data_IF_453419924351
#
_entry.id   IF_453419924351
#
_cell.length_a   1.000
_cell.length_b   1.000
_cell.length_c   1.000
_cell.angle_alpha   90.00
_cell.angle_beta   90.00
_cell.angle_gamma   90.00
#
_symmetry.space_group_name_H-M   'P 1'
#
loop_
_entity.id
_entity.type
_entity.pdbx_description
1 polymer ?
2 polymer ?
3 non-polymer ?
4 non-polymer ?
5 water ?
#
# COMPACT_ATOMS: atom_id res chain seq x y z
N UNK A 2 -10.68 -14.82 17.50
CA UNK A 2 -10.35 -13.43 17.19
C UNK A 2 -9.45 -13.22 15.97
N UNK A 3 -9.32 -14.21 15.06
CA UNK A 3 -8.49 -14.03 13.86
C UNK A 3 -9.07 -13.00 12.87
N UNK A 4 -10.36 -12.65 13.01
CA UNK A 4 -11.02 -11.70 12.13
C UNK A 4 -10.91 -10.22 12.56
N UNK A 5 -10.32 -9.92 13.72
CA UNK A 5 -10.23 -8.52 14.20
C UNK A 5 -9.58 -7.55 13.20
N UNK A 6 -10.21 -6.39 12.95
CA UNK A 6 -9.66 -5.43 11.97
C UNK A 6 -8.39 -4.72 12.46
N UNK A 7 -8.25 -4.54 13.78
CA UNK A 7 -7.09 -3.88 14.36
C UNK A 7 -5.81 -4.67 14.05
N UNK A 8 -5.83 -6.01 14.27
CA UNK A 8 -4.66 -6.85 14.05
C UNK A 8 -4.26 -6.91 12.56
N UNK A 9 -5.26 -6.82 11.66
CA UNK A 9 -5.05 -6.85 10.23
C UNK A 9 -4.33 -5.57 9.79
N UNK A 10 -4.81 -4.40 10.28
CA UNK A 10 -4.17 -3.14 9.94
C UNK A 10 -2.75 -3.06 10.50
N UNK A 11 -2.50 -3.60 11.68
CA UNK A 11 -1.17 -3.62 12.26
C UNK A 11 -0.22 -4.45 11.39
N UNK A 12 -0.69 -5.58 10.82
CA UNK A 12 0.12 -6.41 9.91
C UNK A 12 0.40 -5.66 8.64
N UNK A 13 -0.62 -4.97 8.08
CA UNK A 13 -0.45 -4.16 6.88
C UNK A 13 0.62 -3.08 7.12
N UNK A 14 0.54 -2.42 8.29
CA UNK A 14 1.46 -1.39 8.73
C UNK A 14 2.89 -1.88 8.78
N UNK A 15 3.18 -3.02 9.46
CA UNK A 15 4.53 -3.57 9.51
C UNK A 15 5.02 -3.91 8.11
N UNK A 16 4.22 -4.61 7.31
CA UNK A 16 4.60 -4.99 5.95
C UNK A 16 4.97 -3.77 5.12
N UNK A 17 4.19 -2.68 5.21
CA UNK A 17 4.46 -1.45 4.47
C UNK A 17 5.59 -0.62 5.05
N UNK A 18 5.90 -0.72 6.36
CA UNK A 18 7.07 -0.05 6.94
C UNK A 18 8.37 -0.72 6.40
N UNK A 19 8.29 -1.98 5.93
CA UNK A 19 9.42 -2.71 5.38
C UNK A 19 9.37 -2.93 3.87
N UNK A 20 8.71 -2.04 3.15
CA UNK A 20 8.66 -2.11 1.70
C UNK A 20 7.50 -2.83 1.03
N UNK A 21 6.51 -3.25 1.80
CA UNK A 21 5.31 -3.89 1.24
C UNK A 21 5.32 -5.40 1.17
N UNK A 22 6.43 -6.02 1.62
CA UNK A 22 6.65 -7.46 1.63
C UNK A 22 7.62 -7.89 2.74
N UNK A 23 7.33 -9.01 3.41
CA UNK A 23 8.22 -9.57 4.41
C UNK A 23 8.08 -11.05 4.42
N UNK A 24 9.16 -11.75 4.76
CA UNK A 24 9.11 -13.19 4.99
C UNK A 24 8.31 -13.38 6.30
N UNK A 25 7.48 -14.46 6.38
CA UNK A 25 6.64 -14.74 7.53
C UNK A 25 7.41 -14.77 8.85
N UNK A 26 8.60 -15.36 8.80
CA UNK A 26 9.56 -15.51 9.90
C UNK A 26 9.99 -14.11 10.44
N UNK A 27 10.25 -13.16 9.54
CA UNK A 27 10.65 -11.79 9.89
C UNK A 27 9.46 -10.99 10.42
N UNK A 28 8.25 -11.24 9.89
CA UNK A 28 7.04 -10.57 10.36
C UNK A 28 6.73 -10.98 11.80
N UNK A 29 6.92 -12.29 12.12
CA UNK A 29 6.69 -12.86 13.44
C UNK A 29 7.53 -12.21 14.54
N UNK A 30 8.74 -11.74 14.20
CA UNK A 30 9.59 -11.08 15.19
C UNK A 30 9.03 -9.72 15.66
N UNK A 31 8.01 -9.19 14.95
CA UNK A 31 7.49 -7.86 15.19
C UNK A 31 6.06 -7.79 15.66
N UNK A 32 5.40 -8.92 15.80
CA UNK A 32 4.01 -8.95 16.25
C UNK A 32 3.88 -10.11 17.23
N UNK A 33 3.21 -9.87 18.36
CA UNK A 33 3.08 -10.88 19.40
C UNK A 33 1.97 -11.89 19.15
N UNK A 34 2.11 -12.65 18.06
CA UNK A 34 1.20 -13.73 17.70
C UNK A 34 2.07 -14.95 17.41
N UNK A 35 1.62 -16.16 17.81
CA UNK A 35 2.35 -17.38 17.44
C UNK A 35 2.18 -17.59 15.90
N UNK A 36 3.02 -18.42 15.28
CA UNK A 36 2.91 -18.70 13.85
C UNK A 36 1.50 -19.16 13.42
N UNK A 37 0.86 -20.18 14.08
CA UNK A 37 -0.50 -20.54 13.67
C UNK A 37 -1.49 -19.39 13.82
N UNK A 38 -1.36 -18.56 14.88
CA UNK A 38 -2.25 -17.39 15.08
C UNK A 38 -2.11 -16.39 13.93
N UNK A 39 -0.87 -16.07 13.52
CA UNK A 39 -0.61 -15.15 12.42
C UNK A 39 -1.14 -15.76 11.11
N UNK A 40 -0.93 -17.06 10.91
CA UNK A 40 -1.42 -17.75 9.71
C UNK A 40 -2.94 -17.68 9.59
N UNK A 41 -3.67 -17.85 10.71
CA UNK A 41 -5.12 -17.79 10.73
C UNK A 41 -5.62 -16.39 10.33
N UNK A 42 -4.95 -15.33 10.82
CA UNK A 42 -5.31 -13.96 10.48
C UNK A 42 -5.10 -13.71 8.99
N UNK A 43 -3.98 -14.14 8.44
CA UNK A 43 -3.68 -13.95 7.01
C UNK A 43 -4.71 -14.68 6.16
N UNK A 44 -5.00 -15.96 6.50
CA UNK A 44 -5.99 -16.79 5.80
C UNK A 44 -7.39 -16.15 5.81
N UNK A 45 -7.91 -15.75 6.99
CA UNK A 45 -9.27 -15.22 7.07
C UNK A 45 -9.39 -13.82 6.43
N UNK A 46 -8.33 -12.99 6.51
CA UNK A 46 -8.34 -11.69 5.82
C UNK A 46 -8.34 -11.92 4.29
N UNK A 47 -7.62 -12.92 3.84
CA UNK A 47 -7.62 -13.31 2.44
C UNK A 47 -6.77 -12.50 1.50
N UNK A 48 -6.82 -12.85 0.20
CA UNK A 48 -5.95 -12.16 -0.81
C UNK A 48 -6.27 -10.69 -1.12
N UNK A 49 -7.41 -10.16 -0.67
CA UNK A 49 -7.70 -8.73 -0.88
C UNK A 49 -6.91 -7.83 0.10
N UNK A 50 -6.22 -8.42 1.09
CA UNK A 50 -5.42 -7.65 2.04
C UNK A 50 -4.01 -8.24 2.10
N UNK A 51 -3.88 -9.58 2.06
CA UNK A 51 -2.58 -10.25 2.15
C UNK A 51 -2.41 -11.33 1.10
N UNK A 52 -1.36 -11.21 0.29
CA UNK A 52 -1.03 -12.20 -0.70
C UNK A 52 0.08 -13.06 -0.13
N UNK A 53 -0.18 -14.35 0.09
CA UNK A 53 0.80 -15.25 0.67
C UNK A 53 1.44 -16.14 -0.38
N UNK A 54 2.78 -16.19 -0.41
CA UNK A 54 3.49 -16.99 -1.41
C UNK A 54 4.45 -17.98 -0.76
N UNK A 55 4.56 -19.17 -1.36
CA UNK A 55 5.48 -20.19 -0.91
C UNK A 55 6.65 -20.11 -1.88
N UNK A 56 7.54 -19.13 -1.67
CA UNK A 56 8.70 -18.84 -2.50
C UNK A 56 9.85 -19.80 -2.23
N UNK A 63 10.05 -21.13 2.91
CA UNK A 63 10.21 -19.68 2.73
C UNK A 63 8.89 -18.96 2.36
N UNK A 64 7.95 -18.82 3.33
CA UNK A 64 6.70 -18.09 3.07
C UNK A 64 6.93 -16.58 3.11
N UNK A 65 6.39 -15.91 2.12
CA UNK A 65 6.49 -14.46 1.94
C UNK A 65 5.09 -13.85 1.95
N UNK A 66 4.96 -12.62 2.47
CA UNK A 66 3.66 -11.96 2.57
C UNK A 66 3.69 -10.60 1.91
N UNK A 67 2.77 -10.32 1.01
CA UNK A 67 2.66 -9.06 0.29
C UNK A 67 1.41 -8.33 0.72
N UNK A 68 1.54 -7.06 1.06
CA UNK A 68 0.38 -6.26 1.49
C UNK A 68 -0.36 -5.67 0.32
N UNK A 69 -1.69 -5.67 0.37
CA UNK A 69 -2.49 -5.04 -0.67
C UNK A 69 -3.77 -4.41 -0.07
N UNK A 70 -4.59 -3.75 -0.92
CA UNK A 70 -5.81 -3.06 -0.49
C UNK A 70 -6.70 -2.83 -1.71
N UNK A 71 -7.98 -2.60 -1.46
CA UNK A 71 -8.92 -2.23 -2.52
C UNK A 71 -9.12 -0.70 -2.57
N UNK A 72 -8.46 0.09 -1.68
CA UNK A 72 -8.56 1.55 -1.64
C UNK A 72 -7.86 2.13 -2.85
N UNK A 73 -8.48 3.14 -3.46
CA UNK A 73 -7.97 3.77 -4.66
C UNK A 73 -7.90 5.29 -4.51
N UNK A 74 -7.05 5.91 -5.29
CA UNK A 74 -6.86 7.33 -5.34
C UNK A 74 -7.73 7.90 -6.49
N UNK A 75 -8.31 9.07 -6.28
CA UNK A 75 -9.13 9.75 -7.26
C UNK A 75 -8.25 10.14 -8.46
N UNK A 76 -8.69 9.81 -9.68
CA UNK A 76 -7.95 10.15 -10.90
C UNK A 76 -8.46 11.45 -11.53
N UNK A 77 -9.45 12.14 -10.95
CA UNK A 77 -9.99 13.36 -11.56
C UNK A 77 -8.96 14.50 -11.57
N UNK A 78 -8.90 15.26 -12.69
CA UNK A 78 -8.04 16.45 -12.72
C UNK A 78 -8.63 17.54 -11.82
N UNK A 79 -9.95 17.63 -11.76
CA UNK A 79 -10.68 18.53 -10.87
C UNK A 79 -11.85 17.71 -10.36
N UNK A 80 -11.89 17.48 -9.05
CA UNK A 80 -12.95 16.66 -8.49
C UNK A 80 -13.94 17.47 -7.71
N UNK A 81 -15.22 17.31 -8.06
CA UNK A 81 -16.30 18.00 -7.38
C UNK A 81 -16.98 17.01 -6.44
N UNK A 82 -16.84 17.22 -5.14
CA UNK A 82 -17.44 16.33 -4.14
C UNK A 82 -18.97 16.21 -4.30
N UNK A 83 -19.59 15.07 -3.89
CA UNK A 83 -19.02 13.91 -3.18
C UNK A 83 -18.25 12.95 -4.06
N UNK A 84 -17.28 12.25 -3.43
CA UNK A 84 -16.36 11.28 -4.06
C UNK A 84 -15.76 10.50 -2.89
N UNK A 85 -15.90 9.16 -2.88
CA UNK A 85 -15.41 8.37 -1.74
C UNK A 85 -14.04 7.67 -1.97
N UNK A 86 -13.18 8.25 -2.84
CA UNK A 86 -11.80 7.77 -3.06
C UNK A 86 -10.81 8.66 -2.26
N UNK A 87 -9.52 8.28 -2.19
CA UNK A 87 -8.51 9.12 -1.53
C UNK A 87 -8.16 10.28 -2.46
N UNK A 88 -7.89 11.45 -1.90
CA UNK A 88 -7.49 12.61 -2.68
C UNK A 88 -6.07 12.98 -2.31
N UNK A 89 -5.12 12.71 -3.20
CA UNK A 89 -3.73 13.02 -2.96
C UNK A 89 -2.97 13.19 -4.28
N UNK A 90 -1.87 13.94 -4.24
CA UNK A 90 -1.04 14.18 -5.40
C UNK A 90 -0.30 12.90 -5.77
N UNK A 91 -0.57 12.35 -6.96
CA UNK A 91 0.06 11.12 -7.43
C UNK A 91 1.56 11.28 -7.63
N UNK A 92 1.98 12.36 -8.32
CA UNK A 92 3.39 12.67 -8.62
C UNK A 92 4.23 12.82 -7.38
N UNK A 93 3.63 13.31 -6.29
CA UNK A 93 4.32 13.49 -5.02
C UNK A 93 4.69 12.11 -4.43
N UNK A 94 3.77 11.11 -4.55
CA UNK A 94 4.05 9.76 -4.04
C UNK A 94 5.14 9.04 -4.85
N UNK A 95 5.28 9.37 -6.13
CA UNK A 95 6.31 8.76 -6.97
C UNK A 95 7.70 9.47 -6.85
N UNK A 96 7.81 10.44 -5.94
CA UNK A 96 9.03 11.24 -5.73
C UNK A 96 9.32 12.16 -6.88
N UNK A 97 8.26 12.74 -7.47
CA UNK A 97 8.42 13.59 -8.64
C UNK A 97 7.41 14.75 -8.75
N UNK A 98 7.08 15.44 -7.62
CA UNK A 98 6.21 16.61 -7.72
C UNK A 98 7.08 17.82 -7.54
N UNK A 99 7.12 18.67 -8.56
CA UNK A 99 7.93 19.87 -8.52
C UNK A 99 7.61 20.80 -7.35
N UNK A 100 6.34 20.82 -6.90
CA UNK A 100 5.92 21.69 -5.79
C UNK A 100 6.43 21.24 -4.43
N UNK A 105 6.33 28.28 -1.89
CA UNK A 105 4.88 28.17 -1.92
C UNK A 105 4.40 26.92 -2.66
N UNK A 106 3.34 26.30 -2.19
CA UNK A 106 2.78 25.11 -2.84
C UNK A 106 1.56 25.46 -3.70
N UNK A 107 1.74 25.50 -5.02
CA UNK A 107 0.62 25.76 -5.92
C UNK A 107 0.03 24.49 -6.54
N UNK A 108 0.25 23.33 -5.92
CA UNK A 108 -0.31 22.09 -6.44
C UNK A 108 -1.80 22.07 -6.17
N UNK A 109 -2.58 21.68 -7.18
CA UNK A 109 -4.02 21.57 -7.02
C UNK A 109 -4.48 20.22 -6.42
N UNK A 110 -3.52 19.33 -6.09
CA UNK A 110 -3.76 18.03 -5.51
C UNK A 110 -3.13 17.99 -4.13
N UNK A 111 -3.82 17.38 -3.18
CA UNK A 111 -3.43 17.35 -1.77
C UNK A 111 -2.06 16.72 -1.50
N UNK A 112 -1.20 17.49 -0.81
CA UNK A 112 0.10 17.00 -0.33
C UNK A 112 -0.02 16.44 1.09
N UNK A 113 -1.08 16.81 1.82
CA UNK A 113 -1.36 16.26 3.14
C UNK A 113 -1.90 14.85 2.88
N UNK A 114 -1.04 13.84 3.00
CA UNK A 114 -1.46 12.45 2.76
C UNK A 114 -2.54 12.02 3.76
N UNK A 115 -2.39 12.38 5.04
CA UNK A 115 -3.36 12.01 6.06
C UNK A 115 -4.25 13.18 6.47
N UNK A 116 -4.89 13.80 5.49
CA UNK A 116 -5.83 14.91 5.73
C UNK A 116 -7.14 14.35 6.35
N UNK A 117 -8.07 15.21 6.80
CA UNK A 117 -9.32 14.75 7.40
C UNK A 117 -10.13 13.90 6.43
N UNK A 118 -10.24 14.35 5.18
CA UNK A 118 -10.96 13.61 4.14
C UNK A 118 -10.36 12.23 3.91
N UNK A 119 -9.03 12.13 3.84
CA UNK A 119 -8.37 10.86 3.61
C UNK A 119 -8.48 9.92 4.81
N UNK A 120 -8.45 10.48 6.03
CA UNK A 120 -8.59 9.73 7.27
C UNK A 120 -9.92 8.96 7.31
N UNK A 121 -11.01 9.60 6.85
CA UNK A 121 -12.34 9.00 6.78
C UNK A 121 -12.37 7.81 5.83
N UNK A 122 -11.74 7.95 4.65
CA UNK A 122 -11.63 6.87 3.65
C UNK A 122 -10.80 5.72 4.21
N UNK A 123 -9.73 6.03 4.95
CA UNK A 123 -8.90 5.02 5.59
C UNK A 123 -9.71 4.25 6.64
N UNK A 124 -10.56 4.93 7.40
CA UNK A 124 -11.43 4.27 8.37
C UNK A 124 -12.41 3.30 7.67
N UNK A 125 -12.95 3.68 6.48
CA UNK A 125 -13.86 2.81 5.71
C UNK A 125 -13.14 1.54 5.25
N UNK A 126 -11.86 1.66 4.88
CA UNK A 126 -11.09 0.48 4.44
C UNK A 126 -10.36 -0.25 5.58
N UNK A 127 -10.63 0.16 6.85
CA UNK A 127 -10.03 -0.36 8.08
C UNK A 127 -8.52 -0.24 8.03
N UNK A 128 -8.03 0.95 7.66
CA UNK A 128 -6.63 1.25 7.46
C UNK A 128 -6.10 2.42 8.30
N UNK A 129 -6.90 2.95 9.26
CA UNK A 129 -6.38 4.02 10.12
C UNK A 129 -5.30 3.42 11.03
N UNK A 130 -4.17 4.09 11.11
CA UNK A 130 -3.03 3.57 11.84
C UNK A 130 -1.76 3.58 11.00
N UNK A 131 -1.90 3.66 9.68
CA UNK A 131 -0.78 3.73 8.76
C UNK A 131 -0.30 5.18 8.71
N UNK A 132 1.01 5.40 8.57
CA UNK A 132 1.52 6.76 8.40
C UNK A 132 1.55 7.10 6.89
N UNK A 133 1.97 8.31 6.50
CA UNK A 133 2.01 8.69 5.08
C UNK A 133 3.00 7.84 4.25
N UNK A 134 4.12 7.41 4.85
CA UNK A 134 5.11 6.58 4.16
C UNK A 134 4.58 5.16 3.86
N UNK A 135 3.91 4.53 4.84
CA UNK A 135 3.33 3.18 4.69
C UNK A 135 2.16 3.18 3.74
N UNK A 136 1.32 4.22 3.75
CA UNK A 136 0.21 4.33 2.81
C UNK A 136 0.75 4.48 1.35
N UNK A 137 1.88 5.20 1.16
CA UNK A 137 2.48 5.41 -0.16
C UNK A 137 2.97 4.08 -0.74
N UNK A 138 3.65 3.26 0.11
CA UNK A 138 4.15 1.95 -0.29
C UNK A 138 2.95 1.05 -0.64
N UNK A 139 1.88 1.10 0.17
CA UNK A 139 0.67 0.32 -0.06
C UNK A 139 -0.04 0.67 -1.38
N UNK A 140 -0.29 1.95 -1.64
CA UNK A 140 -0.95 2.38 -2.87
C UNK A 140 -0.07 2.16 -4.09
N UNK A 141 1.25 2.35 -3.98
CA UNK A 141 2.17 2.15 -5.10
C UNK A 141 2.10 0.75 -5.69
N UNK A 142 1.97 -0.31 -4.86
CA UNK A 142 1.86 -1.66 -5.37
C UNK A 142 0.43 -2.16 -5.55
N UNK A 143 -0.59 -1.41 -5.10
CA UNK A 143 -1.98 -1.88 -5.18
C UNK A 143 -2.84 -1.14 -6.17
N UNK A 144 -2.58 0.17 -6.32
CA UNK A 144 -3.37 1.04 -7.18
C UNK A 144 -2.70 1.16 -8.54
N UNK A 145 -3.33 0.60 -9.60
CA UNK A 145 -2.72 0.66 -10.94
C UNK A 145 -2.57 2.06 -11.54
N UNK A 146 -3.15 3.08 -10.90
CA UNK A 146 -2.99 4.47 -11.32
C UNK A 146 -1.50 4.90 -11.18
N UNK A 147 -0.72 4.26 -10.31
CA UNK A 147 0.69 4.58 -10.13
C UNK A 147 1.63 3.97 -11.15
N UNK A 148 1.15 3.09 -12.00
CA UNK A 148 1.98 2.47 -13.02
C UNK A 148 2.05 3.33 -14.29
N UNK A 149 3.19 3.25 -15.02
CA UNK A 149 3.29 4.00 -16.29
C UNK A 149 2.27 3.55 -17.34
N UNK A 150 2.08 4.35 -18.38
CA UNK A 150 1.11 4.07 -19.44
C UNK A 150 1.39 2.78 -20.18
N UNK A 151 0.31 2.12 -20.64
CA UNK A 151 0.43 0.91 -21.43
C UNK A 151 0.40 1.27 -22.94
N UNK A 152 1.23 0.61 -23.77
CA UNK A 152 1.29 0.90 -25.21
C UNK A 152 0.00 0.41 -25.84
N UNK A 153 -0.71 1.29 -26.55
CA UNK A 153 -1.98 0.94 -27.19
C UNK A 153 -1.82 0.25 -28.53
N UNK A 154 -0.63 0.33 -29.16
CA UNK A 154 -0.42 -0.40 -30.42
C UNK A 154 0.17 -1.81 -30.22
N UNK A 155 0.34 -2.23 -28.96
CA UNK A 155 0.85 -3.55 -28.62
C UNK A 155 -0.33 -4.54 -28.66
N UNK A 156 -0.25 -5.55 -29.54
CA UNK A 156 -1.33 -6.52 -29.68
C UNK A 156 -1.03 -7.88 -29.03
N UNK A 157 0.25 -8.20 -28.84
CA UNK A 157 0.62 -9.48 -28.24
C UNK A 157 2.00 -9.99 -28.59
N UNK A 158 2.38 -11.12 -27.99
CA UNK A 158 3.67 -11.74 -28.19
C UNK A 158 3.80 -12.40 -29.57
N UNK A 159 4.99 -12.26 -30.18
CA UNK A 159 5.29 -12.82 -31.49
C UNK A 159 4.49 -12.18 -32.62
N UNK A 160 4.04 -10.92 -32.42
CA UNK A 160 3.20 -10.23 -33.40
C UNK A 160 3.46 -8.73 -33.49
N UNK A 161 3.28 -8.16 -34.71
CA UNK A 161 3.35 -6.74 -35.05
C UNK A 161 4.70 -6.05 -34.75
N UNK A 162 5.82 -6.81 -34.74
CA UNK A 162 7.17 -6.28 -34.46
C UNK A 162 7.18 -5.48 -33.14
N UNK A 163 6.53 -6.06 -32.09
CA UNK A 163 6.25 -5.47 -30.77
C UNK A 163 5.07 -4.48 -30.91
N UNK A 164 5.30 -3.34 -31.59
CA UNK A 164 4.31 -2.31 -31.89
C UNK A 164 4.78 -1.48 -33.13
N UNK A 165 4.30 -0.24 -33.32
CA UNK A 165 4.77 0.60 -34.43
C UNK A 165 6.26 0.98 -34.23
N UNK A 166 6.72 1.08 -32.97
CA UNK A 166 8.11 1.40 -32.65
C UNK A 166 8.86 0.11 -32.33
N UNK A 169 13.44 3.09 -28.77
CA UNK A 169 12.68 2.13 -27.94
C UNK A 169 11.32 2.69 -27.52
N UNK A 170 10.34 1.81 -27.32
CA UNK A 170 9.00 2.26 -26.93
C UNK A 170 9.00 2.65 -25.46
N UNK A 171 8.58 3.89 -25.17
CA UNK A 171 8.53 4.36 -23.78
C UNK A 171 7.32 3.84 -22.99
N UNK A 172 6.41 3.11 -23.63
CA UNK A 172 5.21 2.60 -22.96
C UNK A 172 5.27 1.07 -22.77
N UNK A 173 4.49 0.57 -21.80
CA UNK A 173 4.49 -0.84 -21.42
C UNK A 173 3.87 -1.78 -22.43
N UNK A 174 4.57 -2.88 -22.70
CA UNK A 174 4.06 -3.91 -23.58
C UNK A 174 3.52 -4.99 -22.70
N UNK A 175 2.45 -4.65 -22.00
CA UNK A 175 1.79 -5.52 -21.04
C UNK A 175 0.27 -5.51 -21.27
N UNK A 176 -0.41 -6.54 -20.77
CA UNK A 176 -1.86 -6.60 -20.82
C UNK A 176 -2.43 -5.60 -19.81
N UNK A 177 -3.29 -4.70 -20.30
CA UNK A 177 -4.00 -3.66 -19.55
C UNK A 177 -4.96 -4.30 -18.56
N UNK A 178 -5.67 -5.35 -18.98
CA UNK A 178 -6.62 -6.02 -18.09
C UNK A 178 -5.91 -6.73 -16.97
N UNK A 179 -4.72 -7.25 -17.21
CA UNK A 179 -3.94 -7.93 -16.18
C UNK A 179 -3.58 -6.96 -15.05
N UNK A 180 -3.09 -5.75 -15.40
CA UNK A 180 -2.72 -4.71 -14.45
C UNK A 180 -3.94 -4.19 -13.63
N UNK A 181 -5.15 -4.14 -14.26
CA UNK A 181 -6.36 -3.73 -13.56
C UNK A 181 -7.11 -4.89 -12.85
N UNK A 182 -6.51 -6.08 -12.82
CA UNK A 182 -7.06 -7.25 -12.17
C UNK A 182 -8.29 -7.85 -12.82
N UNK A 183 -8.50 -7.63 -14.12
CA UNK A 183 -9.67 -8.15 -14.80
C UNK A 183 -9.40 -8.76 -16.21
N UNK A 184 -8.37 -9.62 -16.34
CA UNK A 184 -8.12 -10.26 -17.63
C UNK A 184 -8.81 -11.61 -17.60
N UNK A 185 -10.12 -11.60 -17.89
CA UNK A 185 -10.94 -12.80 -17.84
C UNK A 185 -11.14 -13.42 -19.21
N UNK A 186 -10.14 -13.29 -20.11
CA UNK A 186 -10.27 -13.82 -21.46
C UNK A 186 -9.27 -14.92 -21.85
N UNK A 187 -9.75 -16.10 -22.33
CA UNK A 187 -8.82 -17.19 -22.68
C UNK A 187 -7.95 -16.97 -23.92
N UNK A 188 -8.38 -16.13 -24.87
CA UNK A 188 -7.57 -15.91 -26.07
C UNK A 188 -6.70 -14.65 -25.98
N UNK A 189 -6.14 -14.36 -24.78
CA UNK A 189 -5.27 -13.19 -24.59
C UNK A 189 -3.81 -13.47 -25.01
N UNK A 190 -3.34 -12.75 -26.02
CA UNK A 190 -1.95 -12.90 -26.48
C UNK A 190 -0.98 -11.90 -25.76
N UNK A 191 -1.52 -10.97 -24.95
CA UNK A 191 -0.69 -9.95 -24.31
C UNK A 191 0.03 -10.46 -23.08
N UNK A 192 1.26 -10.00 -22.89
CA UNK A 192 2.11 -10.38 -21.79
C UNK A 192 1.57 -10.02 -20.42
N UNK A 193 1.65 -10.96 -19.49
CA UNK A 193 1.31 -10.69 -18.10
C UNK A 193 2.59 -10.70 -17.27
N UNK A 194 3.77 -10.52 -17.90
CA UNK A 194 5.05 -10.60 -17.23
C UNK A 194 5.69 -9.24 -17.04
N UNK A 195 5.56 -8.70 -15.84
CA UNK A 195 6.13 -7.40 -15.46
C UNK A 195 7.64 -7.44 -15.12
N UNK A 196 8.24 -8.62 -14.91
CA UNK A 196 9.65 -8.71 -14.55
C UNK A 196 10.63 -8.73 -15.74
N UNK A 197 10.14 -8.36 -16.91
CA UNK A 197 10.90 -8.28 -18.12
C UNK A 197 11.84 -7.07 -18.01
N UNK A 198 13.03 -7.18 -18.62
CA UNK A 198 14.07 -6.14 -18.60
C UNK A 198 13.57 -4.76 -19.10
N UNK A 199 12.79 -4.75 -20.18
CA UNK A 199 12.27 -3.52 -20.74
C UNK A 199 11.20 -2.90 -19.85
N UNK A 200 10.33 -3.74 -19.26
CA UNK A 200 9.29 -3.26 -18.34
C UNK A 200 9.93 -2.64 -17.11
N UNK A 201 10.93 -3.30 -16.52
CA UNK A 201 11.59 -2.78 -15.33
C UNK A 201 12.24 -1.42 -15.58
N UNK A 202 12.83 -1.22 -16.76
CA UNK A 202 13.45 0.04 -17.11
C UNK A 202 12.40 1.17 -17.16
N UNK A 203 11.23 0.88 -17.77
CA UNK A 203 10.17 1.88 -17.85
C UNK A 203 9.61 2.15 -16.44
N UNK A 204 9.35 1.09 -15.66
CA UNK A 204 8.86 1.23 -14.28
C UNK A 204 9.81 2.10 -13.42
N UNK A 205 11.13 1.86 -13.49
CA UNK A 205 12.17 2.58 -12.74
C UNK A 205 12.22 4.07 -13.10
N UNK A 206 12.13 4.39 -14.39
CA UNK A 206 12.12 5.79 -14.82
C UNK A 206 10.91 6.55 -14.27
N UNK A 207 9.86 5.83 -13.88
CA UNK A 207 8.64 6.37 -13.33
C UNK A 207 8.48 6.16 -11.81
N UNK A 208 9.56 5.82 -11.12
CA UNK A 208 9.54 5.68 -9.66
C UNK A 208 9.29 4.31 -9.06
N UNK A 209 9.13 3.26 -9.88
CA UNK A 209 8.86 1.91 -9.37
C UNK A 209 10.08 0.99 -9.45
N UNK A 210 10.71 0.68 -8.31
CA UNK A 210 11.90 -0.19 -8.32
C UNK A 210 11.48 -1.68 -8.52
N UNK A 211 12.43 -2.59 -8.89
CA UNK A 211 12.03 -3.98 -9.16
C UNK A 211 11.37 -4.73 -8.02
N UNK A 212 11.63 -4.34 -6.77
CA UNK A 212 10.99 -4.97 -5.61
C UNK A 212 9.51 -4.64 -5.61
N UNK A 213 9.16 -3.37 -5.90
CA UNK A 213 7.80 -2.91 -6.00
C UNK A 213 7.11 -3.60 -7.17
N UNK A 214 7.80 -3.73 -8.33
CA UNK A 214 7.24 -4.41 -9.49
C UNK A 214 6.98 -5.89 -9.21
N UNK A 215 7.85 -6.56 -8.46
CA UNK A 215 7.63 -7.96 -8.09
C UNK A 215 6.40 -8.04 -7.15
N UNK A 216 6.18 -7.07 -6.26
CA UNK A 216 5.00 -7.06 -5.39
C UNK A 216 3.74 -6.91 -6.24
N UNK A 217 3.77 -5.98 -7.21
CA UNK A 217 2.66 -5.75 -8.13
C UNK A 217 2.35 -7.02 -8.92
N UNK A 218 3.40 -7.70 -9.44
CA UNK A 218 3.25 -8.95 -10.19
C UNK A 218 2.53 -10.00 -9.37
N UNK A 219 2.94 -10.17 -8.11
CA UNK A 219 2.32 -11.17 -7.24
C UNK A 219 0.88 -10.83 -6.90
N UNK A 220 0.59 -9.53 -6.75
CA UNK A 220 -0.78 -9.09 -6.47
C UNK A 220 -1.64 -9.32 -7.71
N UNK A 221 -1.14 -8.95 -8.89
CA UNK A 221 -1.85 -9.18 -10.14
C UNK A 221 -2.05 -10.69 -10.44
N UNK A 222 -1.06 -11.52 -10.14
CA UNK A 222 -1.18 -12.98 -10.32
C UNK A 222 -2.27 -13.53 -9.40
N UNK A 223 -2.41 -12.96 -8.21
CA UNK A 223 -3.41 -13.33 -7.20
C UNK A 223 -4.81 -12.95 -7.65
N UNK A 224 -4.95 -11.79 -8.30
CA UNK A 224 -6.24 -11.36 -8.82
C UNK A 224 -6.66 -12.22 -9.99
N UNK A 225 -5.70 -12.64 -10.82
CA UNK A 225 -5.91 -13.52 -11.98
C UNK A 225 -6.42 -14.93 -11.57
N UNK A 226 -6.51 -15.23 -10.26
CA UNK A 226 -7.04 -16.52 -9.78
C UNK A 226 -8.28 -16.31 -8.92
N UNK B 5 -7.31 21.06 17.32
CA UNK B 5 -7.69 19.66 17.13
C UNK B 5 -6.53 18.77 16.76
N UNK B 6 -6.22 18.68 15.45
CA UNK B 6 -5.11 17.86 14.94
C UNK B 6 -3.79 18.29 15.57
N UNK B 7 -3.00 17.33 16.07
CA UNK B 7 -1.75 17.63 16.74
C UNK B 7 -0.71 18.30 15.85
N UNK B 8 0.21 19.03 16.47
CA UNK B 8 1.34 19.64 15.79
C UNK B 8 2.47 18.58 15.74
N UNK B 9 3.46 18.76 14.85
CA UNK B 9 4.59 17.85 14.74
C UNK B 9 5.35 17.73 16.08
N UNK B 10 5.56 18.85 16.79
CA UNK B 10 6.26 18.80 18.06
C UNK B 10 5.46 18.14 19.18
N UNK B 11 4.13 18.17 19.09
CA UNK B 11 3.27 17.53 20.09
C UNK B 11 3.28 16.01 19.88
N UNK B 12 3.19 15.59 18.61
CA UNK B 12 3.20 14.19 18.24
C UNK B 12 4.54 13.57 18.62
N UNK B 13 5.64 14.28 18.34
CA UNK B 13 6.98 13.79 18.63
C UNK B 13 7.27 13.68 20.11
N UNK B 14 6.77 14.62 20.91
CA UNK B 14 6.93 14.58 22.36
C UNK B 14 6.16 13.37 22.91
N UNK B 15 4.90 13.20 22.47
CA UNK B 15 4.07 12.05 22.86
C UNK B 15 4.67 10.72 22.44
N UNK B 16 5.29 10.68 21.24
CA UNK B 16 5.94 9.50 20.72
C UNK B 16 7.13 9.11 21.59
N UNK B 17 7.99 10.07 21.92
CA UNK B 17 9.17 9.81 22.74
C UNK B 17 8.79 9.34 24.16
N UNK B 18 7.70 9.88 24.70
CA UNK B 18 7.20 9.49 26.00
C UNK B 18 6.64 8.09 25.97
N UNK B 19 5.87 7.76 24.93
CA UNK B 19 5.30 6.43 24.79
C UNK B 19 6.40 5.40 24.57
N UNK B 20 7.46 5.75 23.82
CA UNK B 20 8.58 4.84 23.56
C UNK B 20 9.41 4.55 24.79
N UNK B 21 9.49 5.50 25.72
CA UNK B 21 10.24 5.32 26.95
C UNK B 21 9.54 4.23 27.79
N UNK B 22 8.19 4.25 27.83
CA UNK B 22 7.42 3.23 28.53
C UNK B 22 7.45 1.91 27.74
N UNK B 23 6.94 1.92 26.51
CA UNK B 23 6.87 0.72 25.69
C UNK B 23 8.06 0.60 24.78
N UNK B 24 9.22 0.32 25.38
CA UNK B 24 10.49 0.22 24.66
C UNK B 24 10.45 -0.76 23.50
N UNK B 25 10.97 -0.31 22.37
CA UNK B 25 11.05 -1.14 21.19
C UNK B 25 9.74 -1.40 20.49
N UNK B 26 8.69 -0.67 20.84
CA UNK B 26 7.38 -0.88 20.21
C UNK B 26 7.06 0.30 19.31
N UNK B 27 8.02 0.66 18.46
CA UNK B 27 7.92 1.81 17.55
C UNK B 27 6.69 1.75 16.62
N UNK B 28 6.42 0.60 16.00
CA UNK B 28 5.29 0.48 15.07
C UNK B 28 3.96 0.62 15.83
N UNK B 29 3.82 -0.06 16.98
CA UNK B 29 2.62 0.05 17.80
C UNK B 29 2.37 1.47 18.34
N UNK B 30 3.43 2.17 18.78
CA UNK B 30 3.29 3.55 19.27
C UNK B 30 2.75 4.47 18.14
N UNK B 31 3.31 4.33 16.93
CA UNK B 31 2.90 5.15 15.78
C UNK B 31 1.48 4.79 15.34
N UNK B 32 1.14 3.49 15.36
CA UNK B 32 -0.18 2.95 15.00
C UNK B 32 -1.27 3.59 15.86
N UNK B 33 -1.00 3.74 17.17
CA UNK B 33 -1.91 4.36 18.14
C UNK B 33 -1.99 5.89 17.94
N UNK B 34 -0.88 6.52 17.60
CA UNK B 34 -0.85 7.96 17.35
C UNK B 34 -1.62 8.31 16.07
N UNK B 35 -1.59 7.43 15.05
CA UNK B 35 -2.32 7.66 13.80
C UNK B 35 -3.82 7.35 13.91
N UNK B 36 -4.20 6.40 14.78
CA UNK B 36 -5.61 6.06 14.97
C UNK B 36 -6.38 7.12 15.74
N UNK B 37 -5.70 7.87 16.63
CA UNK B 37 -6.29 8.94 17.41
C UNK B 37 -5.42 10.18 17.21
N UNK B 38 -5.51 10.84 16.04
CA UNK B 38 -4.63 12.00 15.79
C UNK B 38 -5.04 13.30 16.48
N UNK B 39 -6.21 13.33 17.13
CA UNK B 39 -6.66 14.53 17.86
C UNK B 39 -6.36 14.45 19.37
N UNK B 40 -6.10 13.24 19.88
CA UNK B 40 -5.86 12.98 21.30
C UNK B 40 -4.53 13.53 21.76
N UNK B 41 -4.54 14.28 22.86
CA UNK B 41 -3.33 14.86 23.44
C UNK B 41 -2.99 14.30 24.84
N UNK B 42 -3.79 13.35 25.35
CA UNK B 42 -3.62 12.74 26.65
C UNK B 42 -2.73 11.49 26.57
N UNK B 43 -1.54 11.55 27.20
CA UNK B 43 -0.58 10.44 27.27
C UNK B 43 -1.21 9.19 27.91
N UNK B 44 -2.08 9.37 28.92
CA UNK B 44 -2.75 8.25 29.57
C UNK B 44 -3.81 7.56 28.72
N UNK B 45 -4.57 8.29 27.90
CA UNK B 45 -5.56 7.67 27.01
C UNK B 45 -4.83 6.90 25.89
N UNK B 46 -3.75 7.49 25.36
CA UNK B 46 -2.91 6.90 24.33
C UNK B 46 -2.22 5.63 24.86
N UNK B 47 -1.86 5.59 26.15
CA UNK B 47 -1.21 4.42 26.77
C UNK B 47 -2.21 3.29 26.98
N UNK B 48 -3.44 3.64 27.39
CA UNK B 48 -4.48 2.64 27.61
C UNK B 48 -4.97 2.05 26.28
N UNK B 49 -4.95 2.84 25.20
CA UNK B 49 -5.32 2.34 23.88
C UNK B 49 -4.27 1.38 23.36
N UNK B 50 -3.00 1.63 23.66
CA UNK B 50 -1.90 0.77 23.26
C UNK B 50 -2.01 -0.56 24.01
N UNK B 51 -2.30 -0.50 25.31
CA UNK B 51 -2.43 -1.68 26.12
C UNK B 51 -3.63 -2.56 25.80
N UNK B 52 -4.63 -2.02 25.11
CA UNK B 52 -5.82 -2.79 24.74
C UNK B 52 -5.58 -3.77 23.57
N UNK B 53 -4.53 -3.55 22.78
CA UNK B 53 -4.18 -4.36 21.61
C UNK B 53 -3.60 -5.71 22.04
N UNK B 54 -4.22 -6.81 21.60
CA UNK B 54 -3.79 -8.17 21.93
C UNK B 54 -2.83 -8.75 20.92
N UNK B 55 -1.73 -8.05 20.67
CA UNK B 55 -0.72 -8.44 19.71
C UNK B 55 0.55 -7.58 19.87
#
# INVERSE_FOLDING_TARGET
>A
SNAADPEVCCFITKILCAHGGRMALDALLQEIALSEPQLCEVLQVAGPDRFVVLETGGEAGITRSVVATTRARVCRRKYCQRPCDNLHLCKLNLLGRCNYSQSERNLCKYSHEVLSEENFKVLKNHELSGLNKEELAVLLLQSDPFFMPEICKSYKGEGRQQICNQQPPCSRLHICDHFTRGNCRFPNCLRSHNLMDRKVLAIMREHGLNPDVVQNIQDICNSKHMQKN
>B
SNAGGIRKTRETERLRRQLLEVFWGQDHKVDFILQREPYCRDINQLSEALLSLNF
#
